data_IF_457060975970
#
_entry.id   IF_457060975970
#
_cell.length_a   1.000
_cell.length_b   1.000
_cell.length_c   1.000
_cell.angle_alpha   90.00
_cell.angle_beta   90.00
_cell.angle_gamma   90.00
#
_symmetry.space_group_name_H-M   'P 1'
#
loop_
_entity.id
_entity.type
_entity.pdbx_description
1 polymer ?
#
# COMPACT_ATOMS: atom_id res chain seq x y z
N UNK A 1 -19.18 -10.97 7.84
CA UNK A 1 -20.06 -10.29 9.15
C UNK A 1 -20.47 -8.35 8.69
N UNK A 2 -18.87 -7.72 8.43
CA UNK A 2 -19.27 -6.71 8.21
C UNK A 2 -19.86 -6.27 7.20
N UNK A 3 -19.17 -6.45 6.01
CA UNK A 3 -20.56 -6.50 4.66
C UNK A 3 -21.27 -6.60 4.45
N UNK A 4 -21.78 -8.19 4.99
CA UNK A 4 -23.26 -8.38 5.36
C UNK A 4 -23.99 -7.02 5.92
N UNK A 5 -23.87 -6.66 6.60
CA UNK A 5 -24.06 -5.25 7.53
C UNK A 5 -24.26 -4.07 7.00
N UNK A 6 -22.92 -3.80 5.92
CA UNK A 6 -23.20 -2.70 5.03
C UNK A 6 -23.91 -2.62 3.77
N UNK A 7 -23.84 -4.03 3.86
CA UNK A 7 -25.20 -4.10 2.03
C UNK A 7 -26.88 -4.19 3.00
N UNK A 8 -26.84 -4.38 4.47
CA UNK A 8 -28.23 -4.53 4.85
C UNK A 8 -28.28 -2.76 5.55
N UNK A 9 -27.40 -2.00 5.36
CA UNK A 9 -27.60 -0.49 5.84
C UNK A 9 -27.78 0.62 4.04
N UNK A 10 -28.17 -0.06 3.24
CA UNK A 10 -27.61 -0.17 1.58
C UNK A 10 -26.24 -0.03 0.89
N UNK A 11 -25.07 -0.10 1.44
CA UNK A 11 -23.99 0.57 0.85
C UNK A 11 -24.21 -0.30 -0.42
N UNK A 12 -23.67 0.61 -1.66
CA UNK A 12 -23.67 0.11 -2.77
C UNK A 12 -22.19 -0.46 -2.69
N UNK A 13 -22.10 -1.31 -4.07
CA UNK A 13 -21.20 -2.62 -4.13
C UNK A 13 -19.46 -1.45 -4.54
N UNK A 14 -19.77 0.25 -5.13
CA UNK A 14 -18.94 1.16 -5.51
C UNK A 14 -18.10 1.86 -4.41
N UNK A 15 -19.35 1.45 -3.41
CA UNK A 15 -18.83 2.57 -1.66
C UNK A 15 -17.92 1.49 -0.91
N UNK A 16 -17.91 0.12 -1.31
CA UNK A 16 -17.70 -0.95 -0.27
C UNK A 16 -16.32 -0.96 -0.47
N UNK A 17 -15.94 -1.29 -2.30
CA UNK A 17 -14.55 -1.72 -2.93
C UNK A 17 -14.25 -0.04 -3.07
N UNK A 18 -14.42 1.10 -3.03
CA UNK A 18 -14.05 2.48 -2.40
C UNK A 18 -13.26 2.23 -1.19
N UNK A 19 -13.83 2.06 -0.51
CA UNK A 19 -13.25 1.83 0.69
C UNK A 19 -11.94 0.47 0.94
N UNK A 20 -11.94 -0.40 0.47
CA UNK A 20 -10.71 -1.52 1.03
C UNK A 20 -9.49 -0.27 -0.78
N UNK A 21 -10.34 0.08 -1.38
CA UNK A 21 -8.81 0.83 -2.14
C UNK A 21 -8.34 1.91 -1.05
N UNK A 22 -9.36 2.84 -0.90
CA UNK A 22 -8.66 3.33 -0.08
C UNK A 22 -7.97 3.56 1.43
N UNK A 23 -7.93 2.50 2.02
CA UNK A 23 -7.66 1.44 2.98
C UNK A 23 -6.27 1.13 2.56
N UNK A 24 -6.08 0.51 1.56
CA UNK A 24 -5.06 -0.20 1.15
C UNK A 24 -3.80 0.96 0.07
N UNK A 25 -4.36 2.27 -0.57
CA UNK A 25 -3.54 3.55 -0.58
C UNK A 25 -3.08 4.32 1.32
N UNK A 26 -4.28 4.62 2.19
CA UNK A 26 -3.50 4.74 3.43
C UNK A 26 -2.47 3.68 3.76
N UNK A 27 -2.20 2.48 3.92
CA UNK A 27 -1.30 2.24 4.23
C UNK A 27 -0.17 1.67 3.40
N UNK A 28 -0.33 2.03 1.88
CA UNK A 28 0.97 2.04 1.21
C UNK A 28 1.79 3.91 1.30
N UNK A 29 0.77 4.82 1.88
CA UNK A 29 0.89 5.62 1.72
C UNK A 29 1.80 6.03 3.10
N UNK A 30 1.84 4.93 4.11
CA UNK A 30 2.01 4.90 5.44
C UNK A 30 3.33 4.21 5.43
N UNK A 31 3.72 3.60 4.96
CA UNK A 31 4.68 2.89 4.70
C UNK A 31 5.34 3.50 3.82
N UNK A 32 5.19 4.16 2.83
CA UNK A 32 6.47 5.00 1.93
C UNK A 32 7.11 6.08 3.09
N UNK A 33 6.12 6.20 3.57
CA UNK A 33 6.69 7.64 4.41
C UNK A 33 7.79 7.34 5.23
N UNK A 34 7.48 5.88 6.28
CA UNK A 34 7.88 5.21 7.17
C UNK A 34 9.37 4.74 6.32
N UNK A 35 9.59 4.40 5.18
CA UNK A 35 10.38 3.82 4.98
C UNK A 35 11.38 5.35 4.14
N UNK A 36 10.89 5.92 3.34
CA UNK A 36 11.69 6.92 3.53
C UNK A 36 12.17 7.75 4.25
N UNK A 37 11.76 8.17 5.45
CA UNK A 37 12.42 8.38 6.47
C UNK A 37 13.74 7.26 7.34
N UNK A 38 13.33 6.01 7.47
CA UNK A 38 14.16 4.48 7.62
C UNK A 38 14.98 4.56 6.81
N UNK A 39 14.95 5.13 5.22
CA UNK A 39 15.70 5.06 4.55
C UNK A 39 17.40 5.90 4.08
N UNK A 40 17.09 6.77 4.69
CA UNK A 40 18.14 7.96 4.86
C UNK A 40 19.47 7.45 6.33
N UNK A 41 18.90 6.74 7.41
CA UNK A 41 19.90 6.37 8.47
C UNK A 41 20.55 4.76 7.82
N UNK A 42 19.75 3.99 6.94
CA UNK A 42 20.19 3.00 6.43
C UNK A 42 20.88 3.22 5.26
N UNK A 43 20.98 4.13 4.22
CA UNK A 43 21.73 4.32 3.05
C UNK A 43 22.81 5.19 3.99
N UNK A 44 22.75 5.80 4.23
CA UNK A 44 24.17 6.63 4.79
C UNK A 44 24.99 5.14 5.57
N UNK A 45 24.16 4.39 6.75
CA UNK A 45 25.22 3.09 7.10
C UNK A 45 25.47 2.11 5.89
N UNK A 46 25.22 1.87 4.71
CA UNK A 46 25.34 1.63 3.72
C UNK A 46 26.12 1.93 3.05
N UNK A 47 26.80 3.12 3.10
CA UNK A 47 27.50 3.85 2.47
C UNK A 47 28.84 4.03 3.24
N UNK A 48 29.11 3.91 3.92
CA UNK A 48 29.91 3.66 5.21
C UNK A 48 30.61 2.45 5.19
N UNK A 49 30.01 1.50 5.19
CA UNK A 49 30.31 0.05 4.90
C UNK A 49 30.93 -0.18 3.56
N UNK A 50 30.61 0.59 2.38
CA UNK A 50 30.46 0.10 1.04
C UNK A 50 32.25 0.89 1.09
N UNK A 51 32.27 2.21 1.40
CA UNK A 51 33.74 3.33 1.68
C UNK A 51 34.83 2.70 2.20
N UNK A 52 34.49 1.47 3.59
CA UNK A 52 35.24 1.35 3.97
C UNK A 52 35.45 -0.32 3.80
N UNK A 53 35.29 -0.49 2.75
CA UNK A 53 35.09 -2.08 1.49
C UNK A 53 36.06 -1.60 0.49
N UNK A 54 35.76 -0.86 -0.39
CA UNK A 54 36.61 -0.02 -1.60
C UNK A 54 37.58 0.59 -1.27
N UNK A 55 37.88 1.10 0.03
CA UNK A 55 39.02 2.09 0.66
C UNK A 55 38.60 3.25 -0.51
N UNK A 56 38.12 3.49 -0.97
CA UNK A 56 37.63 4.80 -1.61
C UNK A 56 36.58 5.73 -0.77
N UNK A 57 36.08 7.08 -0.92
CA UNK A 57 35.22 7.94 -0.55
C UNK A 57 34.04 7.99 -0.96
N UNK A 58 33.20 7.05 -1.01
CA UNK A 58 31.50 7.03 -1.74
C UNK A 58 31.10 8.23 -1.08
N UNK A 59 30.41 9.04 -1.76
CA UNK A 59 29.89 10.18 -1.61
C UNK A 59 28.70 10.26 -1.50
N UNK A 60 27.65 9.73 -0.22
CA UNK A 60 26.49 9.73 -0.20
C UNK A 60 26.10 10.69 -0.48
N UNK A 61 24.80 10.51 -1.84
CA UNK A 61 24.05 11.30 -2.35
C UNK A 61 22.57 10.96 -2.66
N UNK A 62 21.50 11.50 -1.63
CA UNK A 62 20.09 10.74 -1.65
C UNK A 62 19.36 11.72 -2.72
N UNK A 63 18.65 11.32 -3.37
CA UNK A 63 18.13 11.36 -4.94
C UNK A 63 16.54 11.70 -4.56
N UNK A 64 15.85 12.80 -4.07
CA UNK A 64 14.44 12.91 -3.98
C UNK A 64 13.82 12.50 -4.88
N UNK A 65 14.22 12.31 -6.48
CA UNK A 65 13.14 12.11 -7.65
C UNK A 65 13.10 10.61 -7.33
N UNK A 66 14.68 9.60 -6.85
CA UNK A 66 14.15 8.36 -6.62
C UNK A 66 13.23 8.12 -5.70
N UNK A 67 12.80 8.99 -4.16
CA UNK A 67 12.11 8.89 -3.69
C UNK A 67 10.32 8.83 -4.27
N UNK A 68 10.17 9.83 -5.12
CA UNK A 68 9.29 10.25 -5.71
C UNK A 68 8.89 8.96 -6.73
N UNK A 69 9.50 8.49 -7.31
CA UNK A 69 9.37 7.60 -8.38
C UNK A 69 8.76 6.20 -7.52
N UNK A 70 9.78 6.24 -6.05
CA UNK A 70 9.09 4.79 -5.34
C UNK A 70 7.45 5.08 -4.66
N UNK A 71 7.20 6.34 -4.91
CA UNK A 71 6.10 6.47 -4.38
C UNK A 71 5.01 6.37 -5.03
N UNK A 72 5.05 6.91 -6.52
CA UNK A 72 4.57 6.60 -7.59
C UNK A 72 4.26 4.88 -7.77
N UNK A 73 4.99 4.12 -7.87
CA UNK A 73 5.24 2.71 -7.36
C UNK A 73 4.30 1.87 -6.84
N UNK A 74 4.98 2.69 -4.99
CA UNK A 74 4.03 1.97 -4.24
C UNK A 74 2.26 2.59 -4.40
N UNK A 75 2.03 3.40 -4.79
CA UNK A 75 0.30 3.55 -5.17
C UNK A 75 0.06 2.73 -6.39
N UNK A 76 0.77 2.46 -7.29
CA UNK A 76 0.02 1.66 -8.40
C UNK A 76 0.02 -0.13 -7.51
N UNK A 77 0.90 -0.44 -6.60
CA UNK A 77 0.91 -1.79 -6.07
C UNK A 77 0.18 -1.59 -5.33
N UNK A 78 -0.13 -0.64 -4.41
CA UNK A 78 -1.62 -0.32 -3.64
C UNK A 78 -2.80 -0.71 -4.22
N UNK A 79 -2.77 -0.06 -5.25
CA UNK A 79 -3.94 -0.26 -6.41
C UNK A 79 -4.22 -1.72 -6.32
N UNK A 80 -3.25 -2.25 -7.17
CA UNK A 80 -3.51 -3.49 -7.69
C UNK A 80 -4.17 -4.55 -6.84
N UNK A 81 -3.08 -4.26 -5.53
CA UNK A 81 -3.25 -5.01 -4.38
C UNK A 81 -4.48 -4.95 -3.63
N UNK A 82 -5.17 -3.65 -3.33
CA UNK A 82 -6.80 -3.66 -3.29
C UNK A 82 -7.59 -4.24 -4.16
N UNK A 83 -7.52 -3.68 -5.62
CA UNK A 83 -8.36 -4.39 -6.38
C UNK A 83 -9.06 -5.68 -6.48
N UNK A 84 -8.02 -6.77 -6.09
CA UNK A 84 -8.26 -8.03 -5.25
C UNK A 84 -9.33 -8.28 -4.84
N UNK A 85 -8.93 -7.80 -3.12
CA UNK A 85 -9.99 -7.79 -2.45
C UNK A 85 -11.42 -6.90 -2.76
N UNK A 86 -11.31 -5.79 -2.91
CA UNK A 86 -12.61 -5.14 -3.29
C UNK A 86 -13.57 -5.54 -4.69
N UNK A 87 -12.48 -6.17 -5.29
CA UNK A 87 -13.46 -7.63 -6.32
C UNK A 87 -14.09 -8.55 -5.85
N UNK A 88 -13.26 -9.55 -4.85
CA UNK A 88 -13.90 -10.31 -4.00
C UNK A 88 -14.99 -9.89 -2.92
N UNK A 89 -15.13 -9.11 -2.42
CA UNK A 89 -15.90 -8.00 -1.70
C UNK A 89 -17.44 -7.62 -2.23
N UNK A 90 -17.04 -7.31 -3.48
CA UNK A 90 -18.25 -6.80 -4.37
C UNK A 90 -19.00 -8.06 -5.18
N UNK A 91 -18.70 -9.25 -5.16
CA UNK A 91 -19.34 -10.64 -4.98
C UNK A 91 -19.53 -11.40 -4.19
N UNK A 92 -19.24 -10.95 -3.04
CA UNK A 92 -20.15 -11.79 -1.85
C UNK A 92 -21.29 -10.74 -1.22
N UNK A 93 -22.22 -10.82 -1.74
CA UNK A 93 -23.59 -10.25 -1.40
C UNK A 93 -24.39 -10.67 -2.38
N UNK A 94 -25.35 -11.47 -1.86
CA UNK A 94 -27.34 -11.85 -2.37
C UNK A 94 -27.63 -12.94 -2.32
N UNK A 95 -26.66 -13.88 -2.82
CA UNK A 95 -27.20 -15.35 -3.20
C UNK A 95 -27.44 -16.09 -1.81
N UNK A 96 -26.70 -15.77 -0.81
CA UNK A 96 -26.28 -16.82 0.26
C UNK A 96 -27.05 -16.18 1.85
N UNK A 97 -28.24 -15.42 1.75
CA UNK A 97 -28.54 -14.80 2.33
C UNK A 97 -29.97 -14.97 1.87
N UNK A 98 -30.64 -15.72 0.78
CA UNK A 98 -32.30 -16.13 0.69
C UNK A 98 -31.84 -17.88 0.75
N UNK A 99 -30.66 -18.70 0.79
CA UNK A 99 -30.94 -20.45 1.09
C UNK A 99 -31.11 -20.58 2.37
N UNK A 100 -31.43 -19.71 3.29
CA UNK A 100 -31.67 -20.14 4.51
C UNK A 100 -32.71 -19.80 5.24
N UNK A 101 -33.94 -20.06 4.08
CA UNK A 101 -35.34 -19.87 4.31
C UNK A 101 -35.63 -21.52 3.37
#
# INVERSE_FOLDING_TARGET
>A
REIGVMRAIGASSASIAGMFIGEGLLLGWLSWGIAAVLSLPAAYGFTQILSEAADNDILFKYSPTGALYWLVIVTVIAIIASWFPAHRATQMSVRESLAYQ
#
